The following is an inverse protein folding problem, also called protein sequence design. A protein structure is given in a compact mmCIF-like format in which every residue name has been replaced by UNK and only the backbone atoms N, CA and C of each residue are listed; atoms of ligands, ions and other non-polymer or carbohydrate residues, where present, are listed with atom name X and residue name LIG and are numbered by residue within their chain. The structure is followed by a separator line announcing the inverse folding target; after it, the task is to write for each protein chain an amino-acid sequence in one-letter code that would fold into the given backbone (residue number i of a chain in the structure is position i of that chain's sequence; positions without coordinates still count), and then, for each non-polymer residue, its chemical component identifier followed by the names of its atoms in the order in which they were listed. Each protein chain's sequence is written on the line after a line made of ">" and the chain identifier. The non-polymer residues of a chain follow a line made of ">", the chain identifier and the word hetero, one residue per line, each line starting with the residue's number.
data_IF_896661669669
#
_entry.id   IF_896661669669
#
_cell.length_a   1.000
_cell.length_b   1.000
_cell.length_c   1.000
_cell.angle_alpha   90.00
_cell.angle_beta   90.00
_cell.angle_gamma   90.00
#
_symmetry.space_group_name_H-M   'P 1'
#
loop_
_entity.id
_entity.type
_entity.pdbx_description
1 polymer ?
#
# COMPACT_ATOMS: atom_id res chain seq x y z
N UNK A 1 -19.72 -4.32 -9.03
CA UNK A 1 -18.26 -3.97 -8.42
C UNK A 1 -17.08 -3.69 -8.70
N UNK A 2 -15.93 -2.90 -8.62
CA UNK A 2 -14.67 -2.93 -8.73
C UNK A 2 -13.86 -2.80 -7.71
N UNK A 3 -12.73 -3.70 -8.23
CA UNK A 3 -11.87 -4.24 -6.98
C UNK A 3 -10.53 -4.05 -7.31
N UNK A 4 -9.42 -3.45 -6.66
CA UNK A 4 -8.05 -3.33 -6.62
C UNK A 4 -7.45 -3.82 -5.43
N UNK A 5 -6.77 -4.83 -5.97
CA UNK A 5 -5.73 -5.44 -5.33
C UNK A 5 -4.18 -4.56 -4.47
N UNK A 6 -3.94 -5.04 -3.66
CA UNK A 6 -2.75 -4.33 -3.14
C UNK A 6 -1.59 -4.60 -4.58
N UNK A 7 -0.60 -3.49 -4.03
CA UNK A 7 0.07 -3.25 -5.02
C UNK A 7 -0.10 -2.61 -6.06
N UNK A 8 -1.83 -2.23 -6.66
CA UNK A 8 -1.77 -1.84 -7.51
C UNK A 8 -1.97 0.03 -8.31
N UNK A 9 -1.01 0.76 -7.03
CA UNK A 9 -1.27 2.31 -6.78
C UNK A 9 0.19 2.61 -6.29
N UNK A 10 0.87 3.68 -6.69
CA UNK A 10 1.96 4.17 -5.97
C UNK A 10 3.60 3.98 -6.80
N UNK A 11 3.24 3.51 -8.26
CA UNK A 11 4.13 2.97 -8.58
C UNK A 11 5.28 4.15 -9.58
N UNK A 12 4.49 5.32 -9.39
CA UNK A 12 4.84 6.15 -10.33
C UNK A 12 5.57 7.24 -9.75
N UNK A 13 6.82 8.23 -10.75
CA UNK A 13 7.65 8.90 -9.94
C UNK A 13 6.68 9.95 -9.69
N UNK A 14 5.53 10.64 -10.60
CA UNK A 14 4.40 12.08 -10.51
C UNK A 14 3.71 11.40 -10.16
N UNK A 15 3.18 11.62 -8.76
CA UNK A 15 1.85 11.77 -7.41
C UNK A 15 0.78 12.23 -8.72
N UNK A 16 0.76 13.45 -9.39
CA UNK A 16 -0.31 13.58 -10.15
C UNK A 16 -0.93 12.27 -11.35
N UNK A 17 0.33 11.52 -11.84
CA UNK A 17 -0.06 10.43 -12.21
C UNK A 17 -0.74 9.91 -11.59
N UNK A 18 -0.31 8.68 -10.67
CA UNK A 18 -0.71 8.01 -9.75
C UNK A 18 -2.12 8.19 -9.77
N UNK A 19 -2.19 9.79 -9.48
CA UNK A 19 -3.97 10.26 -9.11
C UNK A 19 -4.76 9.80 -10.31
N UNK A 20 -4.51 9.54 -11.68
CA UNK A 20 -5.24 9.33 -12.41
C UNK A 20 -5.98 8.16 -12.27
N UNK A 21 -5.49 7.25 -11.74
CA UNK A 21 -5.99 5.75 -11.55
C UNK A 21 -7.49 6.25 -10.48
N UNK A 22 -7.46 7.52 -9.83
CA UNK A 22 -8.37 7.15 -9.21
C UNK A 22 -9.65 7.86 -10.01
N UNK A 23 -9.30 8.62 -10.63
CA UNK A 23 -10.36 9.45 -12.14
C UNK A 23 -10.67 8.04 -12.48
N UNK A 24 -10.09 7.17 -13.27
CA UNK A 24 -10.03 6.42 -14.18
C UNK A 24 -11.43 5.33 -13.20
N UNK A 25 -11.20 4.96 -12.24
CA UNK A 25 -12.01 4.09 -11.33
C UNK A 25 -13.31 5.63 -11.05
N UNK A 26 -13.67 6.17 -10.46
CA UNK A 26 -14.52 7.38 -10.43
C UNK A 26 -15.29 6.88 -11.70
N UNK A 27 -14.87 7.61 -12.96
CA UNK A 27 -15.42 7.54 -14.26
C UNK A 27 -16.08 5.66 -14.59
N UNK A 28 -15.39 5.19 -14.20
CA UNK A 28 -15.77 3.79 -14.63
C UNK A 28 -17.27 3.01 -14.12
N UNK A 29 -17.34 3.90 -12.39
CA UNK A 29 -18.58 3.22 -11.80
C UNK A 29 -19.56 4.07 -12.17
N UNK A 30 -20.87 3.42 -11.70
CA UNK A 30 -22.28 4.01 -12.33
C UNK A 30 -22.46 4.80 -10.90
N UNK A 31 -23.45 5.60 -10.74
CA UNK A 31 -24.30 6.13 -9.54
C UNK A 31 -24.89 4.99 -8.99
N UNK A 32 -23.91 4.74 -7.57
CA UNK A 32 -24.15 3.65 -6.81
C UNK A 32 -23.79 2.26 -7.21
N UNK A 33 -22.64 2.44 -7.61
CA UNK A 33 -21.51 1.68 -7.87
C UNK A 33 -20.49 1.53 -6.60
N UNK A 34 -20.47 0.39 -6.64
CA UNK A 34 -19.09 0.22 -5.33
C UNK A 34 -17.81 -0.57 -5.91
N UNK A 35 -16.46 0.16 -5.29
CA UNK A 35 -15.31 -0.09 -5.00
C UNK A 35 -14.59 -0.36 -3.82
N UNK A 36 -14.05 -1.72 -3.89
CA UNK A 36 -13.46 -1.82 -2.77
C UNK A 36 -11.60 -1.27 -3.31
N UNK A 37 -10.80 -1.64 -2.46
CA UNK A 37 -9.52 -1.34 -2.39
C UNK A 37 -8.65 -1.51 -1.54
N UNK A 38 -7.66 -2.49 -1.60
CA UNK A 38 -6.62 -2.62 -0.30
C UNK A 38 -4.87 -2.31 -0.49
N UNK A 39 -4.40 -1.58 0.10
CA UNK A 39 -3.00 -0.81 -0.17
C UNK A 39 -2.62 -0.80 1.60
N UNK A 40 -0.98 -1.19 1.15
CA UNK A 40 -0.28 -0.87 2.81
C UNK A 40 -0.98 0.72 3.25
N UNK A 41 -0.75 0.79 3.97
CA UNK A 41 -0.91 2.30 4.99
C UNK A 41 0.10 3.14 5.28
N UNK A 42 -0.50 4.69 4.91
CA UNK A 42 0.69 5.77 4.51
C UNK A 42 1.07 5.87 6.03
N UNK A 43 0.22 5.92 6.97
CA UNK A 43 0.24 6.57 7.79
C UNK A 43 0.92 5.68 8.96
N UNK A 44 0.81 3.85 8.61
CA UNK A 44 1.62 3.02 9.56
C UNK A 44 2.99 3.16 9.07
N UNK A 45 3.54 3.46 7.53
CA UNK A 45 4.62 3.47 7.06
C UNK A 45 5.35 4.74 7.80
N UNK A 46 4.61 5.81 8.00
CA UNK A 46 5.67 7.19 8.34
C UNK A 46 5.81 6.84 9.91
N UNK A 47 5.52 5.87 10.63
CA UNK A 47 5.63 6.32 11.71
C UNK A 47 6.37 4.60 12.54
N UNK A 48 6.18 3.50 11.64
CA UNK A 48 6.89 2.46 11.56
C UNK A 48 8.09 2.08 10.70
N UNK A 49 8.72 2.83 9.61
CA UNK A 49 9.65 2.66 9.04
C UNK A 49 10.69 3.88 9.68
N UNK A 50 11.84 3.56 9.43
CA UNK A 50 12.55 3.03 8.57
C UNK A 50 12.76 1.25 9.98
N UNK A 51 12.49 -0.06 9.21
CA UNK A 51 12.23 -1.20 9.67
C UNK A 51 13.26 -2.06 9.30
N UNK A 52 13.46 -2.96 9.59
CA UNK A 52 14.57 -4.62 8.81
C UNK A 52 13.47 -5.83 9.77
N UNK A 53 13.09 -6.52 8.83
CA UNK A 53 12.78 -7.51 9.25
C UNK A 53 13.18 -8.56 8.26
N UNK A 54 12.94 -10.28 9.16
CA UNK A 54 12.86 -11.28 8.61
C UNK A 54 11.79 -12.29 8.71
N UNK A 55 11.87 -12.99 7.43
CA UNK A 55 10.87 -14.55 7.63
C UNK A 55 11.60 -15.66 7.46
N UNK A 56 11.76 -16.52 8.08
CA UNK A 56 11.49 -18.10 7.77
C UNK A 56 10.86 -19.13 7.54
N UNK A 57 10.86 -19.61 5.75
CA UNK A 57 10.27 -20.06 5.23
C UNK A 57 10.56 -21.33 4.80
N UNK A 58 9.46 -22.61 4.16
CA UNK A 58 10.61 -24.28 4.30
C UNK A 58 11.93 -23.91 3.53
N UNK A 59 12.01 -23.72 3.11
CA UNK A 59 13.26 -23.51 1.72
C UNK A 59 14.46 -22.48 1.77
N UNK A 60 14.26 -21.39 2.54
CA UNK A 60 15.20 -20.43 2.91
C UNK A 60 14.57 -19.35 4.02
N UNK A 61 15.49 -18.20 4.42
CA UNK A 61 15.35 -17.16 4.93
C UNK A 61 15.13 -15.69 4.07
N UNK A 62 14.76 -14.78 4.19
CA UNK A 62 14.26 -13.71 3.34
C UNK A 62 14.42 -12.53 4.80
N UNK A 63 15.36 -11.73 4.10
CA UNK A 63 15.38 -10.61 5.12
C UNK A 63 15.20 -9.47 4.26
N UNK A 64 13.96 -8.44 4.92
CA UNK A 64 13.76 -7.31 4.41
C UNK A 64 14.27 -6.15 4.92
N UNK A 65 13.95 -5.05 4.23
CA UNK A 65 14.82 -3.59 4.54
C UNK A 65 13.48 -2.29 3.97
N UNK A 66 12.63 -1.76 4.94
CA UNK A 66 12.24 -0.69 4.52
C UNK A 66 11.64 0.40 4.49
N UNK A 67 12.35 1.50 3.99
CA UNK A 67 12.56 2.88 4.05
C UNK A 67 11.52 3.83 3.99
N UNK A 68 11.64 4.62 4.43
CA UNK A 68 10.46 5.95 4.50
C UNK A 68 10.93 7.13 4.34
N UNK A 69 10.71 7.36 3.15
CA UNK A 69 10.68 8.84 2.04
C UNK A 69 10.15 9.64 2.47
N UNK A 70 9.90 10.66 3.66
CA UNK A 70 8.86 11.28 4.37
C UNK A 70 8.24 12.59 3.39
N UNK A 71 9.40 13.23 2.84
CA UNK A 71 8.89 14.33 2.10
C UNK A 71 7.81 14.21 0.60
N UNK A 72 8.45 12.78 0.18
CA UNK A 72 8.03 12.44 -0.60
C UNK A 72 6.33 11.24 -0.76
N UNK A 73 6.31 11.20 0.86
CA UNK A 73 5.32 9.84 1.30
C UNK A 73 5.93 8.36 0.55
N UNK A 74 7.03 8.04 0.47
CA UNK A 74 7.42 7.11 -0.56
C UNK A 74 8.04 5.97 0.35
N UNK A 75 7.80 4.55 0.09
CA UNK A 75 8.06 3.21 0.53
C UNK A 75 9.33 3.02 -0.77
N UNK A 76 10.49 2.91 0.12
CA UNK A 76 11.91 2.28 -0.24
C UNK A 76 12.31 0.56 0.10
N UNK A 77 11.78 -0.22 -0.56
CA UNK A 77 11.64 -1.82 -0.40
C UNK A 77 12.72 -2.48 -1.05
N UNK A 78 13.34 -3.46 0.28
CA UNK A 78 14.83 -4.13 -0.38
C UNK A 78 14.31 -5.27 -0.30
N UNK A 79 15.01 -6.68 -0.46
CA UNK A 79 14.77 -7.75 -0.36
C UNK A 79 15.76 -8.69 -0.73
N UNK A 80 16.68 -9.50 0.08
CA UNK A 80 17.40 -10.78 -0.06
C UNK A 80 16.72 -12.08 0.50
N UNK A 81 17.13 -13.04 -0.31
CA UNK A 81 16.52 -14.55 0.15
C UNK A 81 17.92 -15.45 0.43
N UNK A 82 18.16 -16.08 1.24
CA UNK A 82 18.93 -17.03 1.89
C UNK A 82 18.54 -18.44 1.38
N UNK A 83 18.80 -19.22 0.67
CA UNK A 83 18.63 -20.94 0.07
C UNK A 83 19.58 -21.71 1.54
N UNK A 84 18.19 -22.55 2.44
CA UNK A 84 19.13 -23.36 3.31
C UNK A 84 20.11 -23.90 3.10
N UNK A 85 21.20 -24.30 3.15
CA UNK A 85 22.59 -25.31 3.18
C UNK A 85 23.24 -24.27 2.18
N UNK A 86 23.49 -23.35 1.72
CA UNK A 86 23.82 -22.58 1.27
C UNK A 86 24.96 -21.63 2.49
N UNK A 87 25.98 -21.12 1.85
CA UNK A 87 27.10 -20.44 2.74
C UNK A 87 26.66 -18.55 2.55
N UNK A 88 26.57 -18.32 3.79
CA UNK A 88 26.39 -17.17 4.23
C UNK A 88 27.05 -16.19 3.37
N UNK A 89 26.74 -14.34 2.81
CA UNK A 89 27.45 -13.91 2.36
C UNK A 89 26.72 -12.33 2.69
N UNK A 90 27.39 -11.33 2.72
CA UNK A 90 27.29 -10.18 3.16
C UNK A 90 25.98 -9.67 2.43
N UNK A 91 24.93 -9.45 3.13
CA UNK A 91 23.74 -9.42 2.18
C UNK A 91 23.63 -7.93 1.25
N UNK A 92 23.53 -7.79 -0.04
CA UNK A 92 23.40 -6.97 -0.92
C UNK A 92 22.07 -6.65 -1.41
N UNK A 93 21.06 -5.91 -0.49
CA UNK A 93 19.65 -5.34 -0.58
C UNK A 93 19.74 -5.24 -2.33
N UNK A 94 18.67 -5.40 -2.30
CA UNK A 94 18.08 -4.96 -4.10
C UNK A 94 16.96 -4.01 -3.57
N UNK A 95 17.05 -2.92 -3.68
CA UNK A 95 16.19 -1.91 -3.92
C UNK A 95 15.51 -2.28 -5.02
N UNK A 96 13.64 -1.76 -4.65
CA UNK A 96 12.87 -2.11 -5.44
C UNK A 96 12.48 -0.45 -6.08
N UNK A 97 11.32 -0.48 -6.98
CA UNK A 97 11.18 1.16 -7.24
C UNK A 97 10.51 1.30 -6.17
N UNK A 98 10.69 3.18 -5.56
CA UNK A 98 9.83 3.93 -4.64
C UNK A 98 8.28 3.16 -5.11
N UNK A 99 7.36 3.26 -4.20
CA UNK A 99 6.22 3.25 -4.16
C UNK A 99 5.34 4.52 -2.90
N UNK A 100 4.43 5.07 -3.71
CA UNK A 100 3.93 5.88 -3.06
C UNK A 100 2.73 5.50 -2.25
N UNK A 101 2.99 5.72 -0.62
CA UNK A 101 1.97 5.16 -0.04
C UNK A 101 0.95 6.04 0.48
N UNK A 102 -0.55 6.13 0.68
CA UNK A 102 -1.66 7.08 0.79
C UNK A 102 -2.21 6.73 2.14
N UNK A 103 -2.37 7.58 3.04
CA UNK A 103 -3.14 7.79 4.16
C UNK A 103 -4.88 7.64 3.88
N UNK A 104 -5.81 6.91 4.77
CA UNK A 104 -6.86 7.34 5.05
C UNK A 104 -7.60 8.25 4.61
N UNK A 105 -6.68 9.36 4.98
CA UNK A 105 -7.03 11.08 4.87
C UNK A 105 -6.99 11.70 3.64
N UNK A 106 -5.53 11.05 3.26
CA UNK A 106 -5.46 11.36 1.40
C UNK A 106 -6.49 11.01 0.71
N UNK A 107 -6.47 9.38 0.68
CA UNK A 107 -7.68 9.03 0.13
C UNK A 107 -9.21 9.14 0.34
N UNK A 108 -9.58 10.16 1.55
CA UNK A 108 -10.86 11.04 1.27
C UNK A 108 -10.89 12.13 0.81
N UNK A 109 -9.86 12.86 0.85
CA UNK A 109 -9.86 13.81 0.17
C UNK A 109 -9.83 13.60 -1.49
N UNK A 110 -9.14 12.89 -2.01
CA UNK A 110 -9.44 12.67 -3.43
C UNK A 110 -10.51 12.02 -4.10
N UNK A 111 -10.64 10.70 -3.04
CA UNK A 111 -12.14 10.34 -3.02
C UNK A 111 -13.56 11.07 -3.30
N UNK A 112 -13.65 11.94 -2.08
CA UNK A 112 -14.57 13.57 -1.80
C UNK A 112 -14.37 14.43 -3.24
N UNK A 113 -12.93 14.48 -3.92
CA UNK A 113 -13.19 15.82 -4.72
C UNK A 113 -13.75 14.88 -6.29
N UNK A 114 -13.78 13.17 -6.67
CA UNK A 114 -14.14 12.93 -7.85
C UNK A 114 -15.39 11.73 -7.27
N UNK A 115 -16.50 12.29 -6.64
CA UNK A 115 -17.37 11.79 -6.34
C UNK A 115 -17.94 10.61 -5.59
N UNK A 116 -16.74 9.93 -5.04
CA UNK A 116 -16.69 8.63 -4.37
C UNK A 116 -16.83 8.98 -2.73
N UNK A 117 -17.62 8.45 -2.09
CA UNK A 117 -17.80 8.28 -0.82
C UNK A 117 -17.42 6.81 0.02
N UNK A 118 -16.74 6.64 0.60
CA UNK A 118 -16.29 6.19 1.70
C UNK A 118 -17.13 6.05 2.96
N UNK A 119 -17.23 4.17 2.62
CA UNK A 119 -18.78 3.95 3.57
C UNK A 119 -17.61 3.51 5.19
N UNK A 120 -16.79 2.79 4.65
CA UNK A 120 -16.19 1.87 5.38
C UNK A 120 -14.74 2.05 4.94
N UNK A 121 -13.38 1.56 6.27
CA UNK A 121 -12.61 1.41 6.07
C UNK A 121 -11.75 0.39 7.84
N UNK A 122 -11.28 -1.09 6.72
CA UNK A 122 -10.87 -2.28 7.41
C UNK A 122 -9.16 -2.50 7.63
N UNK A 123 -8.80 -3.43 8.98
CA UNK A 123 -7.61 -3.49 8.75
C UNK A 123 -6.88 -4.57 8.12
N UNK A 124 -8.14 -5.42 8.08
CA UNK A 124 -8.43 -6.86 7.92
C UNK A 124 -9.66 -7.53 7.28
N UNK A 125 -9.25 -8.81 6.58
CA UNK A 125 -10.32 -9.51 6.17
C UNK A 125 -11.65 -9.82 7.19
N UNK A 126 -11.25 -9.76 8.50
CA UNK A 126 -12.16 -10.15 9.69
C UNK A 126 -13.31 -9.20 9.82
N UNK A 127 -12.83 -7.74 9.10
CA UNK A 127 -13.46 -6.63 9.55
C UNK A 127 -13.32 -5.65 10.12
N UNK A 128 -11.72 -6.11 11.00
CA UNK A 128 -10.94 -4.56 12.09
C UNK A 128 -11.18 -3.43 11.24
N UNK A 129 -11.89 -2.92 12.34
CA UNK A 129 -11.81 -1.39 12.04
C UNK A 129 -10.35 -0.57 11.32
N UNK A 130 -9.74 -0.34 10.90
CA UNK A 130 -8.88 0.41 10.49
C UNK A 130 -7.87 1.68 11.66
N UNK A 131 -6.90 1.48 11.45
CA UNK A 131 -5.88 2.39 12.07
C UNK A 131 -4.77 2.97 11.48
N UNK A 132 -4.14 3.71 12.42
CA UNK A 132 -3.26 4.05 11.75
C UNK A 132 -1.67 3.54 12.17
N UNK A 133 -2.25 2.24 13.15
CA UNK A 133 -0.90 1.29 13.77
C UNK A 133 -1.41 -0.02 12.87
N UNK A 134 -2.35 0.01 11.64
CA UNK A 134 -2.46 -1.18 10.81
C UNK A 134 -1.73 -1.30 9.61
N UNK A 135 -0.78 -2.02 9.42
CA UNK A 135 -0.02 -1.55 8.36
C UNK A 135 -0.99 -2.07 6.88
N UNK A 136 -2.43 -2.94 6.81
CA UNK A 136 -3.36 -3.04 6.00
C UNK A 136 -4.18 -1.67 5.76
N UNK A 137 -4.46 -1.30 4.88
CA UNK A 137 -5.67 0.01 4.51
C UNK A 137 -6.48 -0.37 3.21
N UNK A 138 -7.77 -1.19 3.91
CA UNK A 138 -9.09 -1.83 3.08
C UNK A 138 -10.20 -0.47 2.83
N UNK A 139 -10.15 0.03 1.59
CA UNK A 139 -11.32 0.94 1.77
C UNK A 139 -12.52 0.68 0.87
N UNK A 140 -13.72 0.62 1.51
CA UNK A 140 -15.12 0.84 1.01
C UNK A 140 -15.73 1.71 0.48
N UNK A 141 -15.83 2.36 -0.94
CA UNK A 141 -16.50 3.64 -1.48
C UNK A 141 -17.97 2.92 -2.41
N UNK A 142 -18.11 4.01 -2.25
CA UNK A 142 -19.55 4.16 -3.19
C UNK A 142 -19.59 5.44 -4.56
N UNK A 143 -20.09 5.31 -5.57
CA UNK A 143 -19.99 6.36 -5.89
C UNK A 143 -21.25 7.05 -5.73
N UNK A 144 -21.22 8.34 -6.01
CA UNK A 144 -22.72 9.23 -5.76
C UNK A 144 -23.13 9.69 -6.75
#
# INVERSE_FOLDING_TARGET
>A
MLNMADGAIGYLEDDGENHKIFSVIAKALKNGGKHFMNIMNGSYAQTHFPCKLWDAGEKGLTLSAFEWEKDRKTLIYGQVDYMYGEALYKPEMKEGNPIRLYSLDEITEIFCKLGLRICNSFADFSGKPSSDNDIQLMIYSIRE
#
